data_IF_298021524594
#
_entry.id   IF_298021524594
#
_cell.length_a   1.000
_cell.length_b   1.000
_cell.length_c   1.000
_cell.angle_alpha   90.00
_cell.angle_beta   90.00
_cell.angle_gamma   90.00
#
_symmetry.space_group_name_H-M   'P 1'
#
loop_
_entity.id
_entity.type
_entity.pdbx_description
1 polymer ?
#
# COMPACT_ATOMS: atom_id res chain seq x y z
N UNK A 1 20.52 -28.18 11.52
CA UNK A 1 21.59 -27.74 10.80
C UNK A 1 21.66 -27.03 9.16
N UNK A 2 21.21 -28.00 8.23
CA UNK A 2 20.67 -27.55 6.78
C UNK A 2 19.76 -26.78 7.03
N UNK A 3 18.84 -26.89 7.68
CA UNK A 3 17.31 -26.10 7.07
C UNK A 3 17.32 -24.70 7.71
N UNK A 4 18.29 -24.24 8.73
CA UNK A 4 18.67 -23.15 9.07
C UNK A 4 19.04 -22.25 8.39
N UNK A 5 20.18 -22.65 7.85
CA UNK A 5 20.99 -22.62 6.83
C UNK A 5 20.48 -22.28 5.61
N UNK A 6 19.23 -23.10 4.77
CA UNK A 6 18.21 -22.81 4.13
C UNK A 6 17.51 -21.75 3.95
N UNK A 7 17.09 -21.45 5.31
CA UNK A 7 16.43 -20.09 5.71
C UNK A 7 17.41 -18.91 5.65
N UNK A 8 18.48 -18.68 5.93
CA UNK A 8 19.69 -17.46 5.72
C UNK A 8 19.94 -17.56 4.73
N UNK A 9 19.99 -18.60 3.86
CA UNK A 9 20.06 -18.49 2.07
C UNK A 9 18.67 -17.45 1.32
N UNK A 10 17.52 -17.74 1.86
CA UNK A 10 16.49 -17.32 1.66
C UNK A 10 16.60 -15.66 1.54
N UNK A 11 16.90 -15.47 2.66
CA UNK A 11 17.14 -13.98 3.15
C UNK A 11 18.09 -12.71 2.10
N UNK A 12 18.78 -13.79 1.01
CA UNK A 12 19.49 -12.88 0.34
C UNK A 12 19.02 -12.31 -0.71
N UNK A 13 17.80 -12.90 -1.49
CA UNK A 13 17.19 -12.08 -2.49
C UNK A 13 16.18 -10.71 -1.95
N UNK A 14 17.22 -9.76 -2.17
CA UNK A 14 15.83 -8.42 -1.97
C UNK A 14 14.70 -8.71 -3.36
N UNK A 15 13.71 -8.35 -2.73
CA UNK A 15 12.30 -8.13 -3.78
C UNK A 15 12.61 -6.73 -4.43
N UNK A 16 11.39 -5.99 -5.04
CA UNK A 16 11.32 -4.91 -5.39
C UNK A 16 11.04 -4.02 -4.43
N UNK A 17 10.03 -4.40 -3.35
CA UNK A 17 9.45 -3.74 -2.08
C UNK A 17 10.85 -3.09 -1.20
N UNK A 18 11.46 -4.24 -1.02
CA UNK A 18 12.87 -4.42 -0.19
C UNK A 18 13.88 -3.27 -0.66
N UNK A 19 14.05 -3.31 -1.78
CA UNK A 19 14.56 -1.89 -3.04
C UNK A 19 13.95 -0.67 -2.47
N UNK A 20 12.66 -0.91 -2.90
CA UNK A 20 12.20 0.43 -2.92
C UNK A 20 12.07 0.69 -0.88
N UNK A 21 12.04 0.21 0.05
CA UNK A 21 12.50 0.13 1.18
C UNK A 21 13.47 1.02 1.53
N UNK A 22 15.00 0.28 1.35
CA UNK A 22 16.25 0.96 1.39
C UNK A 22 16.62 1.69 0.38
N UNK A 23 15.95 1.79 -0.71
CA UNK A 23 16.37 3.52 -1.26
C UNK A 23 15.60 4.70 -1.04
N UNK A 24 14.16 4.24 -0.43
CA UNK A 24 13.93 5.53 0.36
C UNK A 24 14.66 5.80 1.95
N UNK A 25 14.89 5.39 2.11
CA UNK A 25 15.89 5.02 3.58
C UNK A 25 17.25 5.85 3.45
N UNK A 26 17.65 5.54 2.14
CA UNK A 26 18.95 6.29 2.16
C UNK A 26 18.46 7.53 1.63
N UNK A 27 17.62 7.98 0.57
CA UNK A 27 17.46 9.33 0.11
C UNK A 27 16.98 10.36 1.35
N UNK A 28 15.91 9.64 2.07
CA UNK A 28 15.75 10.52 3.49
C UNK A 28 16.82 10.67 4.52
N UNK A 29 17.61 10.30 4.55
CA UNK A 29 18.77 10.26 5.28
C UNK A 29 19.94 11.34 4.59
N UNK A 30 20.14 10.87 3.06
CA UNK A 30 20.42 11.88 2.59
C UNK A 30 19.95 14.07 3.29
N UNK A 31 18.83 13.92 2.47
CA UNK A 31 18.18 14.66 2.80
C UNK A 31 18.68 15.22 4.15
N UNK A 32 18.34 14.41 5.30
CA UNK A 32 18.16 15.22 6.83
C UNK A 32 19.83 15.44 6.82
N UNK A 33 20.39 14.73 6.46
CA UNK A 33 21.97 15.00 7.28
C UNK A 33 22.75 15.87 5.45
N UNK A 34 22.05 16.43 4.58
CA UNK A 34 22.32 17.35 3.77
C UNK A 34 23.42 16.59 3.33
N UNK A 35 23.64 15.57 2.89
CA UNK A 35 24.82 14.62 2.41
C UNK A 35 24.84 14.32 0.81
N UNK A 36 25.92 14.49 -0.13
CA UNK A 36 25.48 14.18 -1.51
C UNK A 36 26.21 12.09 -1.74
N UNK A 37 25.42 11.80 -2.58
CA UNK A 37 25.96 10.43 -3.11
C UNK A 37 27.56 10.11 -2.73
N UNK A 38 28.01 10.60 -3.28
CA UNK A 38 29.68 10.18 -2.46
C UNK A 38 30.29 10.29 -1.11
N UNK A 39 29.31 10.94 -0.43
CA UNK A 39 29.55 10.72 1.42
C UNK A 39 28.43 9.61 1.97
N UNK A 40 27.36 9.51 1.67
CA UNK A 40 26.58 8.12 1.45
C UNK A 40 27.70 7.04 1.23
N UNK A 41 27.79 6.93 0.21
CA UNK A 41 29.30 6.03 -0.60
C UNK A 41 30.18 5.57 0.72
N UNK A 42 30.59 6.47 1.58
CA UNK A 42 31.79 6.44 2.50
C UNK A 42 31.50 5.91 3.89
N UNK A 43 29.77 6.26 4.25
CA UNK A 43 29.33 5.74 5.19
C UNK A 43 29.04 4.66 5.30
N UNK A 44 28.48 4.19 3.80
CA UNK A 44 28.05 2.48 3.86
C UNK A 44 28.98 1.65 3.84
N UNK A 45 30.15 2.37 3.06
CA UNK A 45 31.39 1.41 3.16
C UNK A 45 32.14 1.10 4.25
N UNK A 46 32.15 2.00 5.24
CA UNK A 46 32.46 2.47 7.08
C UNK A 46 31.71 1.14 7.34
N UNK A 47 30.34 0.93 7.16
CA UNK A 47 29.35 0.82 7.99
C UNK A 47 29.45 -1.44 8.03
N UNK A 48 29.69 -0.85 6.68
CA UNK A 48 30.28 -2.67 6.37
C UNK A 48 31.23 -3.18 6.53
N UNK A 49 32.66 -2.19 6.41
CA UNK A 49 33.66 -2.50 7.07
C UNK A 49 34.47 -3.24 5.63
N UNK A 50 34.22 -2.34 4.48
CA UNK A 50 34.74 -2.74 3.03
C UNK A 50 35.34 -1.54 2.61
N UNK A 51 36.55 -1.33 1.91
CA UNK A 51 36.96 -0.41 0.64
C UNK A 51 36.02 0.35 -0.12
N UNK A 52 36.05 1.41 -0.42
CA UNK A 52 35.09 2.14 -1.58
C UNK A 52 34.86 1.77 -2.70
N UNK A 53 35.93 1.18 -3.34
CA UNK A 53 36.32 0.44 -4.59
C UNK A 53 35.02 -1.06 -5.01
N UNK A 54 34.68 -1.32 -3.64
CA UNK A 54 33.97 -2.50 -3.44
C UNK A 54 32.18 -2.14 -3.42
N UNK A 55 32.18 -0.62 -3.48
CA UNK A 55 30.65 -0.07 -2.96
C UNK A 55 31.14 0.77 -4.52
N UNK A 56 31.12 0.70 -5.93
CA UNK A 56 30.90 1.79 -6.99
C UNK A 56 30.42 2.69 -6.69
N UNK A 57 30.68 4.26 -7.02
CA UNK A 57 29.62 4.98 -6.92
C UNK A 57 28.39 5.20 -7.82
N UNK A 58 29.29 4.80 -9.25
CA UNK A 58 27.98 4.77 -10.11
C UNK A 58 26.82 4.14 -10.26
N UNK A 59 26.86 2.85 -9.20
CA UNK A 59 26.22 1.87 -8.95
C UNK A 59 25.14 2.15 -8.51
N UNK A 60 25.65 2.82 -7.08
CA UNK A 60 24.95 3.28 -5.55
C UNK A 60 24.22 4.59 -6.91
N UNK A 61 24.67 5.64 -7.59
CA UNK A 61 24.15 6.35 -8.24
C UNK A 61 22.84 5.99 -8.70
N UNK A 62 23.01 4.47 -9.42
CA UNK A 62 21.53 4.07 -10.34
C UNK A 62 20.81 3.75 -9.90
N UNK A 63 21.19 2.82 -8.23
CA UNK A 63 20.31 2.20 -7.34
C UNK A 63 19.52 3.47 -6.68
N UNK A 64 19.86 4.72 -6.51
CA UNK A 64 18.90 6.15 -5.71
C UNK A 64 18.44 6.62 -6.64
N UNK A 65 18.38 6.10 -8.13
CA UNK A 65 17.88 6.95 -9.48
C UNK A 65 16.96 5.90 -9.85
N UNK A 66 16.85 4.80 -9.37
CA UNK A 66 15.79 3.35 -9.84
C UNK A 66 15.87 3.51 -11.44
N UNK A 67 17.39 3.56 -12.01
CA UNK A 67 17.67 3.62 -13.67
C UNK A 67 17.64 2.04 -14.11
N UNK A 68 18.25 0.99 -13.17
CA UNK A 68 18.23 -0.55 -12.96
C UNK A 68 18.68 -1.03 -12.51
N UNK A 69 18.21 -2.15 -12.64
CA UNK A 69 18.64 -3.47 -11.53
C UNK A 69 19.38 -3.34 -11.30
N UNK A 70 19.94 -3.09 -9.86
CA UNK A 70 20.98 -3.37 -9.13
C UNK A 70 21.41 -4.57 -8.80
N UNK A 71 22.45 -5.05 -7.98
CA UNK A 71 23.32 -6.09 -7.96
C UNK A 71 23.03 -6.39 -6.72
N UNK A 72 22.47 -7.52 -5.97
CA UNK A 72 22.21 -7.81 -4.78
C UNK A 72 23.21 -8.10 -3.67
N UNK A 73 24.47 -8.03 -3.97
CA UNK A 73 25.41 -7.39 -3.37
C UNK A 73 25.58 -6.23 -2.53
N UNK A 74 25.21 -5.48 -3.76
CA UNK A 74 24.88 -3.91 -3.47
C UNK A 74 24.20 -3.39 -2.41
N UNK A 75 23.03 -3.93 -2.72
CA UNK A 75 21.87 -3.79 -1.97
C UNK A 75 21.99 -4.46 -0.31
N UNK A 76 22.68 -5.46 -0.48
CA UNK A 76 23.00 -5.97 0.85
C UNK A 76 23.68 -4.93 1.86
N UNK A 77 24.63 -4.23 1.12
CA UNK A 77 25.51 -3.04 1.85
C UNK A 77 24.75 -2.00 2.63
N UNK A 78 23.74 -1.95 1.31
CA UNK A 78 23.11 -0.47 1.77
C UNK A 78 22.31 -0.82 2.74
N UNK A 79 21.31 -1.93 2.80
CA UNK A 79 20.83 -3.06 3.39
C UNK A 79 21.62 -2.61 4.90
N UNK A 80 22.07 -3.00 5.02
CA UNK A 80 23.60 -3.34 6.48
C UNK A 80 23.42 -1.78 7.40
N UNK A 81 23.56 -0.67 6.20
CA UNK A 81 23.32 0.57 6.62
C UNK A 81 22.13 1.08 6.98
N UNK A 82 21.17 0.42 6.28
CA UNK A 82 20.01 1.42 6.48
C UNK A 82 19.36 0.58 7.75
N UNK A 83 19.37 -0.77 8.07
CA UNK A 83 19.07 -1.28 9.37
C UNK A 83 19.02 -1.02 10.28
N UNK A 84 19.86 -0.04 10.62
CA UNK A 84 20.83 0.70 12.00
C UNK A 84 19.35 2.43 12.02
N UNK A 85 19.17 2.38 10.71
CA UNK A 85 18.26 3.95 10.42
C UNK A 85 16.66 3.90 10.94
N UNK A 86 15.99 4.88 11.06
CA UNK A 86 14.17 4.39 11.46
C UNK A 86 13.47 4.52 10.13
N UNK A 87 12.73 3.38 10.25
CA UNK A 87 12.21 3.12 8.93
C UNK A 87 11.07 4.14 9.14
N UNK A 88 11.26 4.79 7.56
CA UNK A 88 10.02 5.44 7.17
C UNK A 88 9.68 4.37 6.55
N UNK A 89 8.38 3.40 7.12
CA UNK A 89 7.05 3.47 5.98
C UNK A 89 5.98 4.23 5.84
N UNK A 90 5.83 5.17 4.62
CA UNK A 90 5.24 5.99 4.60
C UNK A 90 3.49 5.90 4.70
N UNK A 91 2.90 4.77 5.10
CA UNK A 91 2.02 4.37 5.59
C UNK A 91 1.90 4.43 6.95
N UNK A 92 3.14 3.96 7.77
CA UNK A 92 3.11 4.31 9.21
C UNK A 92 2.96 5.96 9.25
N UNK A 93 3.88 6.50 8.89
CA UNK A 93 4.10 8.41 9.12
C UNK A 93 2.60 8.86 8.44
N UNK A 94 1.89 8.00 7.39
CA UNK A 94 0.38 8.40 7.14
C UNK A 94 -0.23 8.09 8.44
N UNK A 95 -0.52 6.94 9.05
CA UNK A 95 -1.63 6.75 10.26
C UNK A 95 -0.95 7.15 11.41
N UNK A 96 0.11 7.32 11.80
CA UNK A 96 0.26 8.07 12.82
C UNK A 96 -0.16 9.94 12.88
N UNK A 97 -0.26 10.30 11.30
CA UNK A 97 -0.87 11.70 11.10
C UNK A 97 -1.80 11.78 11.47
N UNK A 98 -2.55 10.60 10.84
CA UNK A 98 -4.23 10.46 10.69
C UNK A 98 -4.14 10.70 12.52
N UNK A 99 -4.19 9.75 13.14
CA UNK A 99 -4.33 9.41 14.41
C UNK A 99 -4.23 10.86 15.22
N UNK A 100 -2.97 11.38 15.49
CA UNK A 100 -2.91 12.78 15.44
C UNK A 100 -3.79 13.53 15.12
N UNK A 101 -4.40 13.80 13.69
CA UNK A 101 -5.23 14.65 13.59
C UNK A 101 -6.56 14.40 13.89
N UNK A 102 -7.17 13.29 13.65
CA UNK A 102 -8.41 13.12 14.40
C UNK A 102 -8.56 13.29 15.80
N UNK A 103 -7.65 14.01 16.36
CA UNK A 103 -7.54 14.25 17.65
C UNK A 103 -7.89 13.35 18.54
N UNK A 104 -7.09 12.21 18.05
CA UNK A 104 -7.38 11.10 19.03
C UNK A 104 -6.20 10.63 20.07
N UNK A 105 -6.66 11.46 21.40
CA UNK A 105 -5.71 11.27 22.56
C UNK A 105 -5.94 9.64 23.30
N UNK A 106 -4.67 9.24 23.70
CA UNK A 106 -4.87 7.89 23.99
C UNK A 106 -5.56 7.50 25.38
N UNK A 107 -6.35 8.88 26.24
CA UNK A 107 -7.65 8.95 27.27
C UNK A 107 -8.84 8.62 26.55
N UNK A 108 -9.40 9.07 25.27
CA UNK A 108 -11.09 9.40 24.69
C UNK A 108 -11.04 8.15 23.03
N UNK A 109 -12.04 7.30 24.22
CA UNK A 109 -12.27 5.75 23.58
C UNK A 109 -12.95 6.28 22.32
N UNK A 110 -12.62 7.07 21.45
CA UNK A 110 -13.40 7.90 19.94
C UNK A 110 -11.80 7.06 18.62
N UNK A 111 -11.40 6.69 19.29
CA UNK A 111 -10.12 5.48 18.46
C UNK A 111 -10.43 4.25 18.63
N UNK A 112 -10.76 2.99 18.18
CA UNK A 112 -10.74 1.91 18.07
C UNK A 112 -9.65 1.03 17.43
N UNK A 113 -8.92 0.57 17.90
CA UNK A 113 -7.79 -0.40 17.29
C UNK A 113 -8.46 -1.76 16.51
N UNK A 114 -8.30 -1.52 14.85
CA UNK A 114 -8.76 -2.68 14.38
C UNK A 114 -8.40 -4.07 15.25
N UNK A 115 -10.01 -4.85 14.74
CA UNK A 115 -10.14 -6.43 15.67
C UNK A 115 -8.89 -7.26 14.69
N UNK A 116 -8.58 -8.22 14.77
CA UNK A 116 -8.03 -9.35 14.65
C UNK A 116 -8.59 -9.42 12.97
N UNK A 117 -9.81 -9.96 13.25
CA UNK A 117 -10.95 -10.43 12.30
C UNK A 117 -11.26 -9.28 10.92
N UNK A 118 -10.80 -7.91 10.56
CA UNK A 118 -9.90 -7.53 9.78
C UNK A 118 -8.98 -7.46 9.13
N UNK A 119 -7.98 -8.41 9.52
CA UNK A 119 -6.56 -8.60 8.83
C UNK A 119 -7.00 -9.72 7.90
N UNK A 120 -6.38 -9.50 6.40
CA UNK A 120 -6.36 -10.68 5.82
C UNK A 120 -6.72 -10.05 4.43
N UNK A 121 -7.29 -11.34 3.23
CA UNK A 121 -7.29 -10.77 1.83
C UNK A 121 -9.13 -10.68 1.92
N UNK A 122 -9.49 -9.89 1.06
CA UNK A 122 -10.97 -9.88 0.87
C UNK A 122 -10.93 -9.29 -0.89
N UNK A 123 -12.20 -10.46 -1.37
CA UNK A 123 -12.91 -9.99 -2.80
C UNK A 123 -13.68 -8.94 -2.84
N UNK A 124 -13.59 -7.90 -3.56
CA UNK A 124 -14.29 -6.69 -3.64
C UNK A 124 -15.25 -6.86 -4.78
N UNK A 125 -16.53 -6.39 -4.44
CA UNK A 125 -17.27 -6.00 -5.45
C UNK A 125 -18.05 -4.93 -5.50
N UNK A 126 -19.00 -4.21 -7.12
CA UNK A 126 -19.25 -3.03 -6.92
C UNK A 126 -20.79 -2.91 -7.72
N UNK A 127 -21.46 -1.98 -7.39
CA UNK A 127 -22.63 -2.09 -8.42
C UNK A 127 -22.20 -2.14 -9.74
N UNK A 128 -22.66 -2.53 -11.21
CA UNK A 128 -22.25 -2.52 -12.59
C UNK A 128 -22.52 -1.27 -13.06
N UNK A 129 -21.71 -0.80 -14.02
CA UNK A 129 -22.02 0.52 -14.32
C UNK A 129 -23.36 0.32 -15.18
N UNK A 130 -24.43 1.45 -15.22
CA UNK A 130 -25.51 1.81 -14.67
C UNK A 130 -25.44 2.25 -16.56
N UNK A 131 -26.38 1.88 -17.44
CA UNK A 131 -26.22 3.00 -18.82
C UNK A 131 -27.61 2.72 -18.60
N UNK A 132 -28.64 4.31 -18.30
CA UNK A 132 -29.74 4.83 -18.77
C UNK A 132 -30.47 4.77 -17.06
N UNK A 133 -31.79 4.52 -17.67
CA UNK A 133 -32.62 4.25 -16.23
C UNK A 133 -32.71 2.58 -15.80
N UNK A 134 -32.07 2.11 -15.09
CA UNK A 134 -31.74 1.04 -14.26
C UNK A 134 -32.61 0.82 -12.81
N UNK A 135 -33.46 0.03 -12.63
CA UNK A 135 -34.44 -0.71 -11.34
C UNK A 135 -33.19 -0.88 -10.55
N UNK A 136 -32.97 -0.52 -9.66
CA UNK A 136 -31.82 -1.42 -8.54
C UNK A 136 -32.71 -2.63 -8.11
N UNK A 137 -32.49 -3.72 -8.07
CA UNK A 137 -32.50 -5.12 -7.61
C UNK A 137 -31.77 -5.15 -6.22
N UNK A 138 -33.03 -5.32 -5.27
CA UNK A 138 -32.44 -5.60 -3.49
C UNK A 138 -31.15 -6.94 -3.70
N UNK A 139 -30.40 -6.97 -2.64
CA UNK A 139 -29.23 -7.47 -2.53
C UNK A 139 -28.17 -7.36 -3.63
N UNK A 140 -26.76 -8.15 -3.70
CA UNK A 140 -26.14 -8.06 -4.14
C UNK A 140 -25.79 -8.90 -5.38
N UNK A 141 -26.40 -9.82 -5.62
CA UNK A 141 -26.35 -11.08 -6.71
C UNK A 141 -25.86 -10.07 -8.14
N UNK A 142 -26.11 -9.33 -8.25
CA UNK A 142 -26.49 -8.58 -9.63
C UNK A 142 -24.89 -7.98 -9.55
N UNK A 143 -23.97 -7.68 -8.62
CA UNK A 143 -22.73 -7.08 -8.77
C UNK A 143 -21.47 -7.81 -8.87
N UNK A 144 -20.44 -7.04 -9.70
CA UNK A 144 -19.58 -7.27 -10.33
C UNK A 144 -18.46 -8.01 -9.79
N UNK A 145 -17.08 -8.52 -10.11
CA UNK A 145 -16.14 -8.31 -9.16
C UNK A 145 -15.23 -7.40 -10.02
N UNK A 146 -14.64 -6.68 -9.05
CA UNK A 146 -14.06 -5.18 -9.25
C UNK A 146 -12.59 -4.93 -8.42
N UNK A 147 -12.13 -5.86 -7.57
CA UNK A 147 -11.04 -5.54 -7.13
C UNK A 147 -10.66 -6.74 -6.28
N UNK A 148 -9.30 -6.64 -5.71
CA UNK A 148 -9.01 -7.69 -4.45
C UNK A 148 -8.22 -6.34 -3.74
N UNK A 149 -8.84 -6.31 -1.75
CA UNK A 149 -8.00 -5.63 -1.03
C UNK A 149 -7.49 -6.81 0.23
N UNK A 150 -6.31 -5.98 0.28
CA UNK A 150 -5.64 -7.05 1.50
C UNK A 150 -4.99 -5.85 2.75
N UNK A 151 -5.68 -6.16 4.06
CA UNK A 151 -5.47 -5.49 5.31
C UNK A 151 -4.18 -6.35 5.99
N UNK A 152 -2.73 -5.79 6.13
CA UNK A 152 -2.11 -6.03 7.00
C UNK A 152 -1.83 -5.43 8.11
N UNK A 153 -1.58 -6.01 9.55
CA UNK A 153 -1.38 -5.55 11.00
C UNK A 153 0.14 -4.93 10.49
N UNK A 154 0.15 -3.68 11.16
CA UNK A 154 1.15 -3.08 11.81
C UNK A 154 1.43 -3.02 12.93
N UNK A 155 2.81 -3.44 13.34
CA UNK A 155 3.08 -3.71 14.74
C UNK A 155 3.29 -2.82 15.85
N UNK A 156 2.49 -3.16 16.82
CA UNK A 156 2.33 -1.89 17.71
C UNK A 156 1.60 -0.82 17.36
N UNK A 157 0.44 -0.38 16.27
CA UNK A 157 -0.26 0.48 15.83
C UNK A 157 -2.13 0.48 15.67
N UNK A 158 -2.38 1.38 16.21
CA UNK A 158 -4.26 1.23 16.04
C UNK A 158 -4.78 0.89 14.62
N UNK A 159 -3.88 0.84 13.68
CA UNK A 159 -4.63 1.37 12.11
C UNK A 159 -3.77 -0.50 11.56
N UNK A 160 -4.09 -0.41 10.29
CA UNK A 160 -3.66 -1.31 9.97
C UNK A 160 -3.06 -0.91 7.89
N UNK A 161 -2.10 -1.57 7.41
CA UNK A 161 -1.71 -1.10 6.17
C UNK A 161 -2.53 -1.70 5.01
N UNK A 162 -3.10 -0.74 4.01
CA UNK A 162 -4.27 -1.82 3.35
C UNK A 162 -3.80 -1.31 1.70
N UNK A 163 -3.96 -2.26 1.10
CA UNK A 163 -3.63 -2.17 -0.47
C UNK A 163 -4.24 -2.96 -1.27
N UNK A 164 -4.77 -2.42 -2.30
CA UNK A 164 -6.18 -2.63 -3.65
C UNK A 164 -5.62 -3.23 -4.52
N UNK A 165 -5.92 -4.03 -5.12
CA UNK A 165 -5.77 -4.29 -6.86
C UNK A 165 -7.00 -4.67 -7.31
N UNK A 166 -7.53 -3.27 -7.98
CA UNK A 166 -8.44 -2.91 -9.03
C UNK A 166 -8.17 -3.71 -9.78
N UNK A 167 -9.04 -4.72 -10.65
CA UNK A 167 -9.27 -5.67 -12.24
C UNK A 167 -10.47 -5.40 -12.68
N UNK A 168 -11.10 -4.50 -12.51
CA UNK A 168 -12.59 -3.95 -12.89
C UNK A 168 -12.74 -2.87 -12.82
N UNK A 169 -12.08 -1.93 -12.95
CA UNK A 169 -12.22 -0.70 -12.34
C UNK A 169 -13.73 -0.23 -13.75
N UNK A 170 -13.90 -0.28 -14.58
CA UNK A 170 -15.08 0.02 -15.36
C UNK A 170 -16.04 -1.30 -15.27
N UNK A 171 -16.27 -1.87 -14.17
CA UNK A 171 -17.46 -2.89 -13.34
C UNK A 171 -18.38 -3.41 -15.18
N UNK A 172 -17.87 -3.65 -15.92
CA UNK A 172 -18.48 -4.56 -16.76
C UNK A 172 -18.66 -5.65 -16.09
N UNK A 173 -19.92 -6.02 -16.30
CA UNK A 173 -20.35 -7.58 -16.58
C UNK A 173 -19.40 -8.86 -16.91
N UNK A 174 -18.84 -8.26 -17.81
CA UNK A 174 -18.01 -9.20 -19.34
C UNK A 174 -16.74 -8.92 -18.35
N UNK A 175 -16.04 -9.73 -17.78
CA UNK A 175 -14.46 -9.17 -17.80
C UNK A 175 -13.71 -10.08 -18.74
N UNK A 176 -13.72 -9.55 -19.81
CA UNK A 176 -12.85 -10.09 -21.15
C UNK A 176 -11.55 -10.29 -20.22
N UNK A 177 -11.10 -11.64 -20.46
CA UNK A 177 -9.21 -12.09 -20.32
C UNK A 177 -8.60 -11.23 -21.53
N UNK A 178 -8.48 -10.21 -20.89
CA UNK A 178 -6.95 -9.15 -21.46
C UNK A 178 -6.89 -7.79 -21.17
N UNK A 179 -8.44 -7.35 -20.54
CA UNK A 179 -8.71 -6.04 -19.81
C UNK A 179 -7.67 -5.52 -18.62
N UNK A 180 -6.35 -4.82 -19.08
CA UNK A 180 -5.73 -4.63 -18.07
C UNK A 180 -5.88 -2.92 -18.15
N UNK A 181 -6.31 -3.26 -16.87
CA UNK A 181 -6.29 -1.35 -16.53
C UNK A 181 -5.82 -2.22 -14.25
N UNK A 182 -4.91 -2.39 -14.37
CA UNK A 182 -4.22 -2.90 -12.72
C UNK A 182 -4.12 -1.58 -12.15
N UNK A 183 -5.19 -0.59 -11.53
CA UNK A 183 -4.91 0.09 -10.77
C UNK A 183 -4.48 -0.29 -9.45
N UNK A 184 -3.70 0.03 -8.78
CA UNK A 184 -2.53 -0.29 -7.49
C UNK A 184 -2.89 0.90 -6.54
N UNK A 185 -3.65 0.55 -5.57
CA UNK A 185 -3.73 1.62 -4.73
C UNK A 185 -2.96 0.77 -3.31
N UNK A 186 -2.32 1.81 -1.86
CA UNK A 186 -1.50 1.63 -1.16
C UNK A 186 -1.88 2.70 0.11
N UNK A 187 -2.47 2.41 0.96
CA UNK A 187 -2.68 3.48 2.31
C UNK A 187 -2.91 2.86 3.64
N UNK A 188 -4.01 2.90 4.48
CA UNK A 188 -3.98 2.94 5.70
C UNK A 188 -5.48 2.49 6.26
N UNK A 189 -6.26 1.71 6.95
CA UNK A 189 -7.41 1.42 7.20
C UNK A 189 -7.62 1.65 8.95
N UNK A 190 -8.12 2.12 8.97
CA UNK A 190 -8.44 2.96 10.67
C UNK A 190 -10.08 2.63 10.99
N UNK A 191 -10.66 2.97 12.35
CA UNK A 191 -11.51 3.11 12.92
C UNK A 191 -12.23 4.01 14.02
N UNK A 192 -12.53 5.10 13.69
CA UNK A 192 -12.56 6.55 14.22
C UNK A 192 -14.22 5.83 14.76
N UNK A 193 -14.50 6.33 15.61
CA UNK A 193 -15.97 6.13 16.37
C UNK A 193 -16.83 5.11 15.84
N UNK A 194 -16.51 3.82 15.45
CA UNK A 194 -17.03 2.42 15.11
C UNK A 194 -17.28 2.76 13.32
N UNK A 195 -16.63 3.29 13.03
CA UNK A 195 -16.49 3.77 11.50
C UNK A 195 -15.62 3.28 10.90
N UNK A 196 -15.39 2.58 9.83
CA UNK A 196 -14.24 1.71 9.09
C UNK A 196 -13.64 2.84 8.05
N UNK A 197 -12.79 3.06 7.65
CA UNK A 197 -12.11 4.22 6.90
C UNK A 197 -11.24 3.93 6.31
N UNK A 198 -10.95 3.44 5.00
CA UNK A 198 -9.84 3.26 4.26
C UNK A 198 -9.22 4.61 3.28
N UNK A 199 -8.45 5.19 3.23
CA UNK A 199 -7.61 6.20 2.77
C UNK A 199 -6.70 5.91 2.49
N UNK A 200 -6.67 6.06 0.67
CA UNK A 200 -5.50 5.24 -0.12
C UNK A 200 -5.03 5.69 -0.82
N UNK A 201 -3.90 5.90 -1.66
CA UNK A 201 -3.46 6.84 -3.05
C UNK A 201 -3.12 5.54 -4.01
N UNK A 202 -3.79 5.91 -5.35
CA UNK A 202 -3.41 5.20 -6.35
C UNK A 202 -1.71 5.35 -6.58
N UNK A 203 -1.01 3.97 -6.42
CA UNK A 203 1.11 4.43 -6.33
C UNK A 203 1.05 4.61 -7.90
N UNK A 204 0.74 4.68 -8.85
CA UNK A 204 1.19 5.67 -9.72
C UNK A 204 1.43 7.10 -10.01
N UNK A 205 -0.29 7.31 -9.75
CA UNK A 205 -0.47 8.86 -9.86
C UNK A 205 -0.68 9.82 -8.54
N UNK A 206 -0.72 9.13 -7.46
CA UNK A 206 -0.99 9.89 -6.05
C UNK A 206 -2.47 10.11 -6.27
N UNK A 207 -3.24 9.88 -6.98
CA UNK A 207 -4.65 9.86 -6.61
C UNK A 207 -5.04 9.61 -5.56
N UNK A 208 -6.24 10.04 -4.74
CA UNK A 208 -6.71 9.62 -3.32
C UNK A 208 -7.98 8.61 -3.82
N UNK A 209 -7.79 7.62 -2.83
CA UNK A 209 -9.22 6.75 -3.09
C UNK A 209 -9.39 6.50 -1.39
N UNK A 210 -10.86 7.02 -1.41
CA UNK A 210 -11.60 6.75 0.41
C UNK A 210 -12.90 5.74 0.27
N UNK A 211 -12.63 5.19 1.47
CA UNK A 211 -13.89 3.72 1.85
C UNK A 211 -14.14 4.38 2.88
N UNK A 212 -15.61 4.72 2.93
CA UNK A 212 -16.25 4.34 4.55
C UNK A 212 -17.34 2.93 4.41
N UNK A 213 -16.70 2.24 5.06
CA UNK A 213 -17.29 0.72 5.58
C UNK A 213 -17.93 0.88 6.88
N UNK A 214 -19.01 0.13 6.67
CA UNK A 214 -19.63 0.15 7.94
C UNK A 214 -19.63 -1.69 7.94
N UNK A 215 -19.13 -2.61 9.00
CA UNK A 215 -19.33 -3.86 9.26
C UNK A 215 -21.10 -3.75 9.38
N UNK A 216 -21.54 -5.05 8.63
CA UNK A 216 -23.07 -5.48 8.68
C UNK A 216 -23.30 -6.55 9.82
N UNK A 217 -21.95 -7.70 10.01
CA UNK A 217 -21.77 -7.82 11.15
C UNK A 217 -20.67 -9.10 10.43
N UNK A 218 -19.33 -9.68 11.08
CA UNK A 218 -18.14 -8.68 10.53
C UNK A 218 -17.66 -8.72 9.48
N UNK A 219 -18.81 -9.55 8.46
CA UNK A 219 -17.90 -9.54 7.24
C UNK A 219 -19.31 -9.89 6.23
N UNK A 220 -19.61 -9.32 5.31
CA UNK A 220 -19.02 -8.75 4.49
C UNK A 220 -18.82 -7.52 4.66
N UNK A 221 -18.26 -6.18 4.49
CA UNK A 221 -17.70 -4.83 4.71
C UNK A 221 -18.48 -4.20 3.60
N UNK A 222 -19.18 -3.58 4.43
CA UNK A 222 -20.22 -2.83 3.25
C UNK A 222 -19.88 -1.53 3.13
N UNK A 223 -19.89 -0.57 2.28
CA UNK A 223 -20.17 1.00 2.27
C UNK A 223 -20.39 1.31 1.32
N UNK A 224 -19.32 3.11 0.96
CA UNK A 224 -19.05 3.55 -0.32
C UNK A 224 -17.41 3.69 -0.37
N UNK A 225 -17.43 3.69 -1.46
CA UNK A 225 -15.94 4.21 -2.07
C UNK A 225 -16.07 5.62 -3.35
N UNK A 226 -14.96 6.23 -2.84
CA UNK A 226 -14.76 7.43 -3.84
C UNK A 226 -13.59 7.17 -4.31
N UNK A 227 -14.01 7.89 -5.71
CA UNK A 227 -12.76 7.47 -6.78
C UNK A 227 -12.51 8.67 -7.45
N UNK A 228 -11.56 9.05 -8.33
CA UNK A 228 -11.19 9.68 -9.48
C UNK A 228 -12.05 8.90 -10.85
N UNK A 229 -12.74 9.55 -11.49
CA UNK A 229 -13.55 9.24 -12.59
C UNK A 229 -12.67 9.26 -14.24
N UNK A 230 -11.32 9.87 -13.69
CA UNK A 230 -10.42 10.23 -14.68
C UNK A 230 -9.52 8.62 -15.13
N UNK A 231 -9.33 8.51 -16.64
CA UNK A 231 -8.46 7.39 -16.44
C UNK A 231 -7.23 8.41 -16.55
N UNK A 232 -5.90 6.89 -15.93
CA UNK A 232 -4.63 7.57 -15.70
C UNK A 232 -3.72 7.81 -16.63
N UNK A 233 -4.81 7.68 -18.18
CA UNK A 233 -3.54 8.59 -19.11
C UNK A 233 -4.10 9.71 -19.27
N UNK A 234 -5.42 10.01 -18.62
CA UNK A 234 -5.99 11.36 -19.18
C UNK A 234 -5.43 12.71 -18.45
N UNK A 235 -5.31 13.78 -18.53
CA UNK A 235 -5.45 15.14 -18.44
C UNK A 235 -6.12 15.13 -17.44
N UNK A 236 -5.64 15.79 -16.07
CA UNK A 236 -6.36 16.04 -14.81
C UNK A 236 -7.75 16.71 -15.62
N UNK A 237 -8.89 15.94 -15.23
CA UNK A 237 -10.23 16.78 -15.48
C UNK A 237 -10.67 17.97 -14.25
N UNK A 238 -11.17 18.94 -14.56
CA UNK A 238 -11.77 20.14 -13.83
C UNK A 238 -13.17 20.05 -13.91
N UNK A 239 -14.07 19.70 -12.92
CA UNK A 239 -15.25 19.59 -13.09
C UNK A 239 -16.27 19.18 -11.88
N UNK A 240 -17.88 19.38 -12.48
CA UNK A 240 -18.22 17.90 -11.40
C UNK A 240 -18.65 16.91 -11.02
N UNK A 241 -18.00 15.99 -12.62
CA UNK A 241 -17.68 14.65 -12.74
C UNK A 241 -16.41 13.97 -12.41
N UNK A 242 -15.61 14.86 -11.45
CA UNK A 242 -14.50 13.86 -11.25
C UNK A 242 -14.10 12.78 -10.42
N UNK A 243 -15.35 12.64 -9.33
CA UNK A 243 -15.23 11.95 -8.84
C UNK A 243 -16.83 10.60 -8.58
N UNK A 244 -16.37 9.54 -8.48
CA UNK A 244 -17.77 8.77 -8.06
C UNK A 244 -17.66 7.92 -6.85
N UNK A 245 -18.75 8.09 -6.25
CA UNK A 245 -19.01 7.43 -5.11
C UNK A 245 -20.20 6.21 -5.32
N UNK A 246 -19.77 5.25 -4.84
CA UNK A 246 -20.05 4.29 -5.53
C UNK A 246 -20.49 2.79 -4.15
N UNK A 247 -21.33 2.20 -3.95
CA UNK A 247 -21.45 1.05 -3.10
C UNK A 247 -20.77 0.09 -3.74
N UNK A 248 -19.89 -0.81 -2.39
CA UNK A 248 -19.21 -1.61 -2.64
C UNK A 248 -19.11 -2.85 -1.64
N UNK A 249 -18.97 -4.16 -1.95
CA UNK A 249 -18.69 -4.57 -0.60
C UNK A 249 -17.48 -5.51 -0.84
N UNK A 250 -16.63 -5.99 0.29
CA UNK A 250 -15.69 -6.53 0.30
C UNK A 250 -16.09 -7.80 1.24
N UNK A 251 -16.13 -9.20 0.85
CA UNK A 251 -16.35 -10.52 1.16
C UNK A 251 -14.84 -11.13 1.39
N UNK A 252 -14.89 -11.71 2.94
CA UNK A 252 -13.48 -12.54 3.27
C UNK A 252 -12.97 -13.29 2.04
N UNK A 253 -11.74 -13.84 1.38
CA UNK A 253 -11.53 -14.42 0.16
C UNK A 253 -11.43 -15.91 1.00
N UNK A 254 -11.99 -17.04 0.53
CA UNK A 254 -12.29 -18.28 1.34
C UNK A 254 -10.87 -18.80 1.40
N UNK A 255 -10.09 -18.87 2.13
CA UNK A 255 -9.03 -20.16 2.12
C UNK A 255 -7.74 -19.06 3.26
N UNK A 256 -8.53 -17.80 3.55
CA UNK A 256 -7.35 -17.16 4.54
C UNK A 256 -6.83 -17.49 5.54
N UNK A 257 -6.07 -18.44 6.22
CA UNK A 257 -5.40 -18.63 6.98
C UNK A 257 -5.07 -17.01 7.53
N UNK A 258 -5.29 -17.11 9.15
CA UNK A 258 -4.72 -16.29 9.87
C UNK A 258 -3.27 -16.23 10.27
N UNK A 259 -2.75 -15.19 9.27
CA UNK A 259 -1.36 -15.13 9.90
C UNK A 259 -1.06 -14.56 11.01
#
# INVERSE_FOLDING_TARGET
MAEAQAAAWQQTRFDQADRERIRRTLLRYMEENRIGVPTLQKLVAEANDIRLDHLPLKTLQRFLADTHRSNDIMVRFCHRFAADLPDDDPLASLGEALVQFMGVMPDKADWQALTPELFGRYAGRAEPAVKGIGIKADGFDHWVPFSTLTVETLPARPFGAVREVVSNWSRTKSVSAGQTARRLYEGVLFQPAGALFAFMRNTLTGTPRLYWLSPENPFPLVGYGHESTSALDERPTVGPNLFRADRLIFERAAGGETI
#
